data_IF_323823371342
#
_entry.id   IF_323823371342
#
_cell.length_a   1.000
_cell.length_b   1.000
_cell.length_c   1.000
_cell.angle_alpha   90.00
_cell.angle_beta   90.00
_cell.angle_gamma   90.00
#
_symmetry.space_group_name_H-M   'P 1'
#
loop_
_entity.id
_entity.type
_entity.pdbx_description
1 polymer ?
#
# COMPACT_ATOMS: atom_id res chain seq x y z
N UNK A 1 -6.39 -17.24 13.83
CA UNK A 1 -6.60 -17.33 12.77
C UNK A 1 -6.43 -16.40 11.70
N UNK A 2 -5.57 -15.28 11.69
CA UNK A 2 -5.14 -14.72 11.22
C UNK A 2 -3.72 -14.61 10.22
N UNK A 3 -3.15 -15.59 10.94
CA UNK A 3 -1.46 -15.78 10.04
C UNK A 3 -1.94 -16.51 9.09
N UNK A 4 -2.61 -17.62 8.61
CA UNK A 4 -3.18 -18.09 7.79
C UNK A 4 -3.47 -17.59 6.57
N UNK A 5 -3.80 -16.55 6.73
CA UNK A 5 -4.49 -15.21 5.28
C UNK A 5 -3.33 -14.61 4.82
N UNK A 6 -2.41 -14.18 5.71
CA UNK A 6 -1.38 -13.42 5.22
C UNK A 6 -0.19 -14.21 4.91
N UNK A 7 0.10 -15.73 5.30
CA UNK A 7 0.94 -16.78 4.28
C UNK A 7 0.47 -16.64 3.69
N UNK A 8 -0.47 -17.23 2.55
CA UNK A 8 -0.71 -17.22 1.17
C UNK A 8 -0.05 -15.95 0.40
N UNK A 9 0.51 -14.80 0.65
CA UNK A 9 0.86 -14.02 -0.20
C UNK A 9 2.00 -14.36 -0.59
N UNK A 10 2.81 -15.06 0.04
CA UNK A 10 4.29 -15.96 0.12
C UNK A 10 4.55 -16.57 -0.99
N UNK A 11 3.51 -17.52 -1.52
CA UNK A 11 3.65 -18.39 -2.85
C UNK A 11 3.33 -17.20 -3.85
N UNK A 12 2.07 -16.45 -3.29
CA UNK A 12 1.49 -15.39 -4.50
C UNK A 12 2.61 -14.22 -4.76
N UNK A 13 3.58 -13.95 -4.21
CA UNK A 13 4.41 -13.10 -4.21
C UNK A 13 5.74 -13.37 -4.89
N UNK A 14 6.50 -14.89 -4.12
CA UNK A 14 7.70 -15.66 -4.39
C UNK A 14 8.38 -15.15 -3.58
N UNK A 15 8.00 -14.76 -2.07
CA UNK A 15 8.70 -14.42 -0.82
C UNK A 15 8.57 -15.15 0.10
N UNK A 16 10.16 -15.27 0.49
CA UNK A 16 9.97 -16.56 1.67
C UNK A 16 9.49 -15.67 3.26
N UNK A 17 9.32 -14.02 3.60
CA UNK A 17 9.04 -13.73 4.83
C UNK A 17 8.02 -12.88 4.60
N UNK A 18 7.20 -12.58 5.14
CA UNK A 18 6.20 -10.90 4.57
C UNK A 18 7.30 -9.96 5.83
N UNK A 19 6.90 -8.67 5.20
CA UNK A 19 7.75 -7.45 6.00
C UNK A 19 6.43 -6.23 6.74
N UNK A 20 5.90 -6.09 7.59
CA UNK A 20 5.36 -5.39 8.00
C UNK A 20 5.76 -4.01 8.71
N UNK A 21 4.83 -2.97 8.93
CA UNK A 21 5.43 -1.76 10.13
C UNK A 21 5.15 -1.86 11.77
N UNK A 22 6.33 -1.75 11.99
CA UNK A 22 6.00 -1.15 13.12
C UNK A 22 5.09 -0.47 14.12
N UNK A 23 4.70 -0.74 14.97
CA UNK A 23 3.44 0.18 16.01
C UNK A 23 3.94 1.12 15.88
N UNK A 24 4.69 2.20 16.25
CA UNK A 24 5.48 3.72 15.99
C UNK A 24 4.65 3.90 14.79
N UNK A 25 5.49 3.24 13.63
CA UNK A 25 4.94 3.79 12.01
C UNK A 25 3.64 3.28 11.92
N UNK A 26 2.84 2.29 12.64
CA UNK A 26 1.29 2.59 12.29
C UNK A 26 0.79 3.73 13.05
N UNK A 27 1.24 3.99 14.54
CA UNK A 27 0.64 5.09 15.48
C UNK A 27 0.89 6.41 14.63
N UNK A 28 1.70 6.79 13.88
CA UNK A 28 1.47 8.03 12.96
C UNK A 28 0.56 8.53 12.12
N UNK A 29 -0.20 6.86 11.04
CA UNK A 29 -1.29 7.33 10.63
C UNK A 29 -2.45 7.47 11.27
N UNK A 30 -2.72 6.50 12.66
CA UNK A 30 -3.59 6.66 13.57
C UNK A 30 -3.47 8.02 13.77
N UNK A 31 -2.48 8.66 14.13
CA UNK A 31 -2.46 10.67 14.38
C UNK A 31 -3.21 11.18 13.48
N UNK A 32 -2.43 10.94 11.71
CA UNK A 32 -3.35 11.50 10.94
C UNK A 32 -4.71 11.31 10.44
N UNK A 33 -5.43 9.90 10.88
CA UNK A 33 -6.42 9.74 10.18
C UNK A 33 -7.59 8.79 11.43
N UNK A 34 -6.92 8.60 12.79
CA UNK A 34 -7.76 8.35 13.35
C UNK A 34 -7.71 6.59 13.67
N UNK A 35 -9.02 6.49 14.10
CA UNK A 35 -8.48 4.78 13.89
C UNK A 35 -8.69 4.32 12.39
N UNK A 36 -7.61 3.13 12.48
CA UNK A 36 -7.90 2.34 10.85
C UNK A 36 -8.36 1.39 10.79
N UNK A 37 -9.40 1.24 10.10
CA UNK A 37 -10.22 -0.52 9.78
C UNK A 37 -9.15 -1.42 10.18
N UNK A 38 -9.75 -2.22 10.82
CA UNK A 38 -8.92 -3.58 11.65
C UNK A 38 -8.21 -4.12 10.81
N UNK A 39 -8.39 -3.79 9.49
CA UNK A 39 -7.93 -5.38 8.38
C UNK A 39 -6.71 -4.54 7.76
N UNK A 40 -6.63 -3.29 7.49
CA UNK A 40 -6.11 -2.09 6.78
C UNK A 40 -5.19 -2.57 7.80
N UNK A 41 -4.58 -2.16 9.61
CA UNK A 41 -3.78 -2.00 10.30
C UNK A 41 -3.30 -3.49 10.34
N UNK A 42 -4.11 -4.23 10.13
CA UNK A 42 -3.29 -5.55 10.31
C UNK A 42 -2.23 -6.05 9.17
N UNK A 43 -3.12 -5.65 8.27
CA UNK A 43 -2.09 -5.76 6.92
C UNK A 43 -1.00 -4.78 6.78
N UNK A 44 -0.64 -3.39 7.70
CA UNK A 44 0.12 -2.62 7.34
C UNK A 44 1.30 -3.08 8.62
N UNK A 45 0.61 -3.88 9.55
CA UNK A 45 1.56 -5.06 10.72
C UNK A 45 2.24 -6.16 9.99
N UNK A 46 1.18 -7.08 9.28
CA UNK A 46 1.76 -7.87 8.90
C UNK A 46 2.97 -7.89 7.31
N UNK A 47 2.46 -7.45 6.64
CA UNK A 47 2.76 -7.39 5.24
C UNK A 47 2.94 -6.44 4.44
N UNK A 48 2.64 -4.84 4.79
CA UNK A 48 2.39 -3.51 4.25
C UNK A 48 3.68 -3.49 3.69
N UNK A 49 4.57 -3.59 4.14
CA UNK A 49 6.42 -3.11 3.69
C UNK A 49 7.02 -4.21 2.94
N UNK A 50 6.45 -5.37 2.83
CA UNK A 50 6.76 -5.87 1.64
C UNK A 50 7.23 -5.63 0.72
N UNK A 51 8.38 -5.43 -0.11
CA UNK A 51 8.94 -5.35 -0.93
C UNK A 51 8.51 -5.38 -2.40
N UNK A 52 8.07 -6.68 -2.98
CA UNK A 52 7.30 -7.75 -3.87
C UNK A 52 5.81 -7.27 -3.91
N UNK A 53 5.16 -6.10 -3.27
CA UNK A 53 3.98 -5.77 -3.29
C UNK A 53 3.58 -4.17 -4.09
N UNK A 54 4.93 -4.10 -3.96
CA UNK A 54 5.59 -2.57 -4.27
C UNK A 54 5.97 -2.65 -5.77
N UNK A 55 6.03 -3.78 -6.18
CA UNK A 55 6.55 -3.65 -7.94
C UNK A 55 5.25 -4.22 -8.92
N UNK A 56 4.74 -2.56 -8.77
CA UNK A 56 3.58 -2.92 -9.78
C UNK A 56 3.45 -1.28 -9.87
N UNK A 57 2.17 -1.08 -11.30
CA UNK A 57 2.42 -0.10 -11.89
C UNK A 57 1.48 0.75 -10.86
N UNK A 58 0.53 0.32 -9.96
CA UNK A 58 0.42 1.58 -9.02
C UNK A 58 0.59 1.58 -7.82
N UNK A 59 0.47 3.16 -7.37
CA UNK A 59 1.45 2.93 -5.70
C UNK A 59 0.35 2.72 -4.19
N UNK A 60 0.74 1.77 -4.27
CA UNK A 60 0.65 1.52 -2.74
C UNK A 60 0.85 2.58 -1.54
N UNK A 61 -0.41 2.87 -0.86
CA UNK A 61 0.10 4.14 0.17
C UNK A 61 0.86 3.64 1.10
N UNK A 62 2.27 3.85 1.30
CA UNK A 62 3.22 4.15 2.56
C UNK A 62 3.03 4.97 3.72
N UNK A 63 3.06 4.36 4.97
CA UNK A 63 3.45 5.12 6.10
C UNK A 63 4.22 6.54 5.64
N UNK A 64 5.77 6.32 5.00
CA UNK A 64 6.39 7.04 4.31
C UNK A 64 5.81 8.03 3.29
N UNK A 65 4.97 7.64 2.25
CA UNK A 65 4.51 8.81 1.87
C UNK A 65 3.61 9.19 2.49
N UNK A 66 2.81 9.08 3.47
CA UNK A 66 2.12 10.38 4.10
C UNK A 66 3.20 11.35 4.95
N UNK A 67 4.34 11.12 5.24
CA UNK A 67 4.90 11.83 5.74
C UNK A 67 5.89 12.72 4.76
N UNK A 68 5.68 12.22 3.21
CA UNK A 68 7.05 13.08 2.19
C UNK A 68 5.95 13.87 1.61
N UNK A 69 4.54 13.84 1.41
CA UNK A 69 3.47 14.91 0.44
C UNK A 69 2.57 15.12 1.55
N UNK A 70 2.20 16.29 1.84
CA UNK A 70 1.11 17.02 2.23
C UNK A 70 -0.35 16.27 1.54
N UNK A 71 -0.90 16.63 0.38
CA UNK A 71 -1.80 16.36 -0.27
C UNK A 71 -2.02 15.23 0.02
N UNK A 72 -1.62 13.74 0.57
CA UNK A 72 -2.27 12.98 1.00
C UNK A 72 -3.08 12.86 2.50
N UNK A 73 -2.48 13.90 3.35
CA UNK A 73 -2.62 14.51 4.59
C UNK A 73 -4.35 14.58 4.68
N UNK A 74 -5.39 14.64 3.89
CA UNK A 74 -6.55 14.58 4.07
C UNK A 74 -7.37 14.35 4.95
N UNK A 75 -8.30 14.95 6.20
CA UNK A 75 -8.27 14.22 7.44
C UNK A 75 -9.51 13.10 7.19
N UNK A 76 -10.33 13.18 6.16
CA UNK A 76 -11.92 12.71 5.68
C UNK A 76 -11.38 11.89 5.11
N UNK A 77 -10.61 10.90 4.72
CA UNK A 77 -9.88 9.79 4.32
C UNK A 77 -8.86 8.85 3.85
N UNK A 78 -8.45 8.26 4.03
CA UNK A 78 -6.74 7.75 3.72
C UNK A 78 -6.77 7.10 2.14
N UNK A 79 -6.03 7.66 1.50
CA UNK A 79 -5.81 6.85 -0.10
C UNK A 79 -4.67 6.01 0.60
N UNK A 80 -5.53 4.56 -0.40
CA UNK A 80 -5.06 3.16 0.16
C UNK A 80 -4.17 2.83 -1.45
N UNK A 81 -4.53 3.19 -2.34
CA UNK A 81 -3.89 2.54 -3.41
C UNK A 81 -4.36 3.99 -4.58
N UNK A 82 -2.60 4.56 -4.98
CA UNK A 82 -3.28 5.31 -6.11
C UNK A 82 -2.74 4.79 -7.62
N UNK A 83 -3.75 4.58 -8.21
CA UNK A 83 -3.79 4.24 -9.36
C UNK A 83 -2.75 4.46 -10.71
N UNK A 84 -2.05 4.00 -10.99
CA UNK A 84 -1.25 4.99 -12.38
C UNK A 84 -2.00 4.80 -13.79
N UNK A 85 -3.22 5.70 -13.67
CA UNK A 85 -3.73 5.69 -14.91
C UNK A 85 -2.96 5.95 -16.10
N UNK A 86 -1.57 5.44 -16.62
CA UNK A 86 -1.13 5.74 -17.80
C UNK A 86 -2.45 4.39 -18.93
N UNK A 87 -3.11 5.52 -19.39
CA UNK A 87 -3.96 4.97 -20.53
C UNK A 87 -2.69 4.54 -21.68
N UNK A 88 -2.75 3.29 -22.08
CA UNK A 88 -2.04 2.69 -23.08
C UNK A 88 -2.84 3.85 -24.34
N UNK A 89 -2.05 5.13 -24.30
CA UNK A 89 -2.06 5.81 -25.95
C UNK A 89 -2.19 4.64 -27.14
N UNK A 90 -3.13 4.04 -27.79
CA UNK A 90 -2.86 3.00 -28.72
C UNK A 90 -1.67 3.57 -30.05
N UNK A 91 -0.81 3.18 -29.44
CA UNK A 91 0.87 3.32 -30.21
C UNK A 91 -0.35 3.57 -31.77
N UNK A 92 0.25 5.07 -32.38
CA UNK A 92 -0.23 5.95 -33.13
C UNK A 92 -0.63 5.07 -33.98
N UNK A 93 -1.87 5.16 -34.77
CA UNK A 93 -2.83 4.51 -35.97
C UNK A 93 -1.95 5.15 -36.72
N UNK A 94 -1.07 4.48 -37.81
CA UNK A 94 0.15 5.19 -38.70
C UNK A 94 -0.44 6.38 -39.14
N UNK A 95 0.45 7.65 -38.77
CA UNK A 95 1.26 8.67 -39.60
C UNK A 95 -0.11 9.58 -39.95
N UNK A 96 -0.26 10.62 -39.87
CA UNK A 96 0.51 12.26 -40.61
C UNK A 96 1.01 12.60 -39.95
#
# INVERSE_FOLDING_TARGET
>A
MISAFWEMFKPLYAVDTLEGYTENEIAYLKELFGSLPRVLEDYYRAAGRTKAFHCVQDTWMLPEHFQKWEWLREPDYLILLNENQGVCAPESAGRI
#
